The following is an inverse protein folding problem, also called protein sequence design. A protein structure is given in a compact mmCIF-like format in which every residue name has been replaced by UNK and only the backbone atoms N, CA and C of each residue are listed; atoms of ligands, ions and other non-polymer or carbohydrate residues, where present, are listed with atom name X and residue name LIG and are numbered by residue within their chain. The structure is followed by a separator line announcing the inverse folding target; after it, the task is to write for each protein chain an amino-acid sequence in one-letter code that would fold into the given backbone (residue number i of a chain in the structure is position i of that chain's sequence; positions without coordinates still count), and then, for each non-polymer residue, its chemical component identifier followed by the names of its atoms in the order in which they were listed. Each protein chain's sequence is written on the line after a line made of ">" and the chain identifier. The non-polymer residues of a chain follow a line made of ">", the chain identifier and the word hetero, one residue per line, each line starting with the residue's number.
data_IF_556497112027
#
_entry.id   IF_556497112027
#
_cell.length_a   1.000
_cell.length_b   1.000
_cell.length_c   1.000
_cell.angle_alpha   90.00
_cell.angle_beta   90.00
_cell.angle_gamma   90.00
#
_symmetry.space_group_name_H-M   'P 1'
#
loop_
_entity.id
_entity.type
_entity.pdbx_description
1 polymer ?
#
# COMPACT_ATOMS: atom_id res chain seq x y z
N UNK A 1 11.22 -2.76 -12.24
CA UNK A 1 11.07 -4.60 -12.26
C UNK A 1 11.97 -5.15 -11.20
N UNK A 2 13.52 -4.90 -11.38
CA UNK A 2 14.48 -5.29 -10.96
C UNK A 2 14.54 -5.05 -9.37
N UNK A 3 14.43 -3.77 -9.09
CA UNK A 3 14.20 -3.43 -8.00
C UNK A 3 13.06 -4.14 -6.50
N UNK A 4 11.97 -4.32 -7.88
CA UNK A 4 10.84 -4.67 -7.03
C UNK A 4 10.88 -6.60 -6.90
N UNK A 5 11.37 -7.02 -7.68
CA UNK A 5 12.23 -8.27 -7.65
C UNK A 5 12.95 -8.75 -6.27
N UNK A 6 13.98 -7.61 -6.52
CA UNK A 6 14.73 -7.84 -5.18
C UNK A 6 13.95 -7.72 -4.05
N UNK A 7 13.10 -6.65 -3.64
CA UNK A 7 12.04 -6.24 -2.82
C UNK A 7 11.55 -7.53 -2.30
N UNK A 8 10.80 -8.26 -3.47
CA UNK A 8 9.47 -9.46 -2.91
C UNK A 8 11.21 -10.56 -2.80
N UNK A 9 11.97 -10.59 -3.39
CA UNK A 9 12.83 -11.57 -3.11
C UNK A 9 13.84 -11.50 -1.29
N UNK A 10 13.70 -9.83 -0.61
CA UNK A 10 14.16 -10.18 0.25
C UNK A 10 13.06 -9.89 1.29
N UNK A 11 11.70 -9.98 0.68
CA UNK A 11 10.47 -10.26 2.35
C UNK A 11 10.01 -11.59 2.66
N UNK A 12 8.90 -11.71 3.22
CA UNK A 12 8.49 -12.88 3.61
C UNK A 12 7.81 -13.73 2.51
N UNK A 13 7.54 -12.64 1.16
CA UNK A 13 7.32 -13.65 -0.09
C UNK A 13 8.62 -14.40 -0.40
N UNK A 14 9.70 -14.01 -0.46
CA UNK A 14 10.96 -14.44 -0.95
C UNK A 14 11.41 -15.67 0.08
N UNK A 15 10.14 -15.53 1.08
CA UNK A 15 10.85 -17.09 1.87
C UNK A 15 9.91 -18.54 1.29
N UNK A 16 8.93 -17.58 0.67
CA UNK A 16 7.84 -18.58 0.02
C UNK A 16 7.88 -19.06 -1.28
N UNK A 17 8.43 -18.18 -2.17
CA UNK A 17 8.63 -17.98 -3.75
C UNK A 17 10.00 -17.84 -3.89
N UNK A 18 10.71 -18.20 -5.31
CA UNK A 18 11.79 -17.93 -5.68
C UNK A 18 11.85 -16.79 -6.68
N UNK A 19 12.45 -15.87 -6.58
CA UNK A 19 12.52 -14.98 -7.36
C UNK A 19 13.57 -14.89 -8.15
N UNK A 20 13.38 -15.62 -9.57
CA UNK A 20 14.25 -15.38 -10.97
C UNK A 20 14.48 -14.39 -11.62
N UNK A 21 15.57 -13.68 -12.09
CA UNK A 21 15.27 -13.11 -13.32
C UNK A 21 16.33 -13.40 -13.87
N UNK A 22 16.38 -14.00 -15.62
CA UNK A 22 17.14 -14.44 -16.65
C UNK A 22 17.04 -14.02 -17.51
N UNK A 23 18.64 -12.94 -17.76
CA UNK A 23 18.91 -12.34 -18.92
C UNK A 23 19.11 -13.16 -20.12
N UNK A 24 18.42 -12.44 -21.64
CA UNK A 24 18.13 -13.49 -22.83
C UNK A 24 18.82 -12.38 -23.73
N UNK A 25 19.52 -11.73 -23.98
CA UNK A 25 20.35 -10.83 -24.92
C UNK A 25 22.04 -11.18 -25.49
N UNK A 26 22.22 -10.17 -26.35
CA UNK A 26 23.11 -10.91 -27.00
C UNK A 26 24.77 -11.40 -26.01
N UNK A 27 24.85 -9.92 -24.70
CA UNK A 27 26.03 -10.67 -24.38
C UNK A 27 25.57 -10.55 -23.02
N UNK A 28 24.57 -11.98 -22.13
CA UNK A 28 23.85 -12.28 -20.92
C UNK A 28 24.35 -12.41 -19.68
N UNK A 29 25.44 -13.08 -19.88
CA UNK A 29 26.23 -12.83 -18.76
C UNK A 29 27.03 -11.23 -18.00
N UNK A 30 27.28 -10.73 -19.69
CA UNK A 30 27.85 -9.49 -19.07
C UNK A 30 26.32 -8.37 -18.26
N UNK A 31 25.22 -8.35 -19.03
CA UNK A 31 24.10 -7.95 -18.80
C UNK A 31 23.89 -8.64 -16.97
N UNK A 32 23.75 -9.50 -16.90
CA UNK A 32 23.46 -10.66 -15.27
C UNK A 32 24.28 -9.42 -14.73
N UNK A 33 25.78 -9.70 -14.59
CA UNK A 33 26.66 -8.84 -13.90
C UNK A 33 26.57 -7.22 -13.83
N UNK A 34 25.71 -6.93 -14.94
CA UNK A 34 25.43 -5.28 -14.58
C UNK A 34 24.29 -4.85 -13.82
N UNK A 35 23.26 -5.82 -13.76
CA UNK A 35 22.37 -5.68 -13.23
C UNK A 35 22.54 -5.88 -11.80
N UNK A 36 23.36 -7.02 -11.20
CA UNK A 36 23.84 -7.44 -9.71
C UNK A 36 23.79 -5.74 -9.22
N UNK A 37 25.02 -5.21 -10.36
CA UNK A 37 26.10 -4.03 -9.96
C UNK A 37 25.31 -3.09 -9.94
N UNK A 38 24.46 -2.64 -10.75
CA UNK A 38 23.70 -1.96 -10.82
C UNK A 38 22.59 -1.23 -9.35
N UNK A 39 21.70 -2.88 -9.47
CA UNK A 39 20.56 -2.39 -8.85
C UNK A 39 20.72 -3.01 -7.42
N UNK A 40 22.41 -3.47 -6.77
CA UNK A 40 22.68 -3.78 -5.38
C UNK A 40 21.64 -5.38 -5.30
N UNK A 41 21.70 -6.10 -5.79
CA UNK A 41 20.86 -6.85 -5.96
C UNK A 41 21.50 -8.36 -5.03
N UNK A 42 20.72 -8.40 -3.65
CA UNK A 42 21.29 -9.25 -3.04
C UNK A 42 20.23 -10.62 -2.86
N UNK A 43 19.48 -10.68 -2.51
CA UNK A 43 18.13 -11.69 -2.37
C UNK A 43 17.52 -12.07 -4.01
N UNK A 44 17.30 -11.16 -4.99
CA UNK A 44 16.84 -11.97 -6.22
C UNK A 44 17.83 -12.94 -7.34
N UNK A 45 17.54 -13.99 -7.49
CA UNK A 45 18.52 -14.84 -8.29
C UNK A 45 18.61 -14.07 -9.57
N UNK A 46 19.69 -13.91 -10.39
CA UNK A 46 19.82 -13.69 -11.38
C UNK A 46 20.48 -15.00 -12.05
N UNK A 47 20.11 -15.19 -13.87
CA UNK A 47 20.75 -16.46 -14.37
C UNK A 47 21.01 -15.82 -15.64
N UNK A 48 21.55 -16.28 -16.94
CA UNK A 48 21.62 -15.81 -18.45
C UNK A 48 21.83 -17.13 -19.41
N UNK A 49 21.08 -16.84 -20.42
CA UNK A 49 20.99 -18.24 -21.44
C UNK A 49 22.38 -17.64 -21.87
N UNK A 50 23.12 -19.15 -22.14
CA UNK A 50 24.55 -18.38 -22.66
C UNK A 50 24.42 -18.73 -24.26
N UNK A 51 23.49 -19.23 -24.68
CA UNK A 51 23.05 -19.59 -26.38
C UNK A 51 21.65 -19.22 -26.87
N UNK A 52 21.08 -18.89 -28.05
CA UNK A 52 19.67 -19.13 -27.77
C UNK A 52 18.92 -20.26 -27.80
N UNK A 53 19.76 -21.58 -27.72
CA UNK A 53 19.18 -22.39 -28.16
C UNK A 53 18.42 -22.95 -25.93
N UNK A 54 18.99 -22.04 -25.24
CA UNK A 54 18.78 -22.24 -24.36
C UNK A 54 17.45 -21.41 -23.90
N UNK A 55 16.98 -20.68 -24.69
CA UNK A 55 15.90 -19.61 -24.39
C UNK A 55 14.57 -20.62 -24.18
N UNK A 56 13.76 -19.58 -23.56
CA UNK A 56 12.13 -20.41 -23.07
C UNK A 56 11.87 -20.91 -24.51
N UNK A 57 11.00 -21.54 -24.70
CA UNK A 57 10.36 -23.10 -25.45
C UNK A 57 8.79 -22.57 -25.79
N UNK A 58 8.38 -22.02 -23.97
CA UNK A 58 6.97 -21.67 -23.76
C UNK A 58 6.75 -20.70 -24.29
N UNK A 59 5.25 -20.18 -24.76
CA UNK A 59 4.91 -18.56 -24.86
C UNK A 59 5.13 -18.02 -23.19
N UNK A 60 6.31 -17.34 -23.09
CA UNK A 60 6.45 -16.29 -21.89
C UNK A 60 6.91 -14.66 -22.58
N UNK A 61 5.90 -13.81 -21.90
CA UNK A 61 6.79 -12.69 -22.44
C UNK A 61 7.86 -12.29 -21.30
N UNK A 62 8.66 -12.02 -22.37
CA UNK A 62 10.12 -11.80 -21.79
C UNK A 62 9.98 -9.57 -21.35
N UNK A 63 11.11 -9.39 -19.89
CA UNK A 63 11.27 -8.17 -19.63
C UNK A 63 9.88 -7.61 -19.05
N UNK A 64 10.13 -5.99 -19.44
CA UNK A 64 9.18 -5.33 -18.93
C UNK A 64 7.58 -5.37 -19.09
N UNK A 65 7.57 -6.67 -19.79
CA UNK A 65 6.15 -7.11 -20.55
C UNK A 65 5.57 -7.87 -19.46
N UNK A 66 6.10 -8.53 -18.39
CA UNK A 66 5.63 -9.12 -17.36
C UNK A 66 6.46 -9.68 -16.73
N UNK A 67 5.87 -10.94 -16.12
CA UNK A 67 6.20 -12.10 -15.71
C UNK A 67 5.84 -13.68 -16.12
N UNK A 68 6.13 -14.64 -15.24
CA UNK A 68 6.09 -15.75 -15.82
C UNK A 68 5.75 -16.36 -14.34
N UNK A 69 5.04 -17.21 -14.11
CA UNK A 69 4.98 -17.80 -12.65
C UNK A 69 4.43 -19.00 -12.75
N UNK A 70 5.48 -19.85 -11.92
CA UNK A 70 5.23 -21.16 -12.11
C UNK A 70 4.88 -21.70 -10.58
N UNK A 71 4.29 -22.77 -10.36
CA UNK A 71 4.09 -23.42 -9.30
C UNK A 71 4.65 -24.05 -8.75
N UNK A 72 4.65 -24.55 -7.59
CA UNK A 72 5.74 -25.68 -6.47
C UNK A 72 6.42 -26.85 -7.74
N UNK A 73 5.05 -27.50 -8.34
CA UNK A 73 5.40 -28.34 -8.73
C UNK A 73 6.27 -28.12 -10.58
N UNK A 74 6.62 -26.86 -10.53
CA UNK A 74 7.49 -26.66 -12.06
C UNK A 74 6.48 -26.03 -12.94
N UNK A 75 4.99 -26.24 -13.19
CA UNK A 75 4.08 -25.91 -14.22
C UNK A 75 4.14 -24.64 -14.11
N UNK A 76 3.71 -24.52 -15.62
CA UNK A 76 3.14 -22.92 -15.90
C UNK A 76 1.84 -22.14 -15.06
N UNK A 77 2.05 -21.68 -13.81
CA UNK A 77 0.83 -21.36 -13.32
C UNK A 77 0.02 -20.06 -14.22
N UNK A 78 0.90 -19.08 -14.51
CA UNK A 78 0.65 -17.89 -15.74
C UNK A 78 2.21 -17.82 -16.21
N UNK A 79 1.70 -18.37 -17.29
CA UNK A 79 2.13 -17.88 -19.10
C UNK A 79 2.73 -16.11 -19.09
N UNK A 80 1.67 -15.50 -18.81
CA UNK A 80 1.73 -14.08 -18.94
C UNK A 80 1.10 -13.01 -18.16
N UNK A 81 1.83 -12.39 -17.26
CA UNK A 81 1.13 -11.51 -16.05
C UNK A 81 0.75 -10.38 -16.98
N UNK A 82 0.24 -9.51 -16.49
CA UNK A 82 -0.22 -7.97 -17.57
C UNK A 82 1.08 -7.34 -17.25
N UNK A 83 1.26 -6.56 -18.18
CA UNK A 83 2.92 -5.70 -18.54
C UNK A 83 2.57 -4.63 -17.72
N UNK A 84 3.77 -4.44 -16.74
CA UNK A 84 3.97 -3.19 -15.79
C UNK A 84 4.21 -2.10 -16.83
N UNK A 85 4.75 -2.04 -17.92
CA UNK A 85 4.64 -1.24 -19.19
C UNK A 85 3.26 -0.73 -19.11
N UNK A 86 2.68 -1.28 -19.39
CA UNK A 86 0.94 -0.72 -20.06
C UNK A 86 -0.32 -0.27 -19.08
N UNK A 87 -0.15 -0.98 -17.41
CA UNK A 87 -1.06 -0.91 -16.67
C UNK A 87 -0.33 -0.46 -15.16
N UNK A 88 1.20 -0.40 -14.95
CA UNK A 88 1.92 0.10 -13.98
C UNK A 88 1.55 -0.72 -12.95
N UNK A 89 1.32 0.30 -12.21
CA UNK A 89 1.37 -0.98 -10.21
C UNK A 89 0.09 -2.11 -10.26
N UNK A 90 -0.66 -1.73 -10.75
CA UNK A 90 -1.99 -2.80 -11.13
C UNK A 90 -1.43 -4.06 -11.86
N UNK A 91 -0.47 -4.30 -12.62
CA UNK A 91 0.60 -5.18 -12.87
C UNK A 91 1.38 -5.83 -12.33
N UNK A 92 1.94 -5.22 -11.15
CA UNK A 92 2.64 -6.34 -9.56
C UNK A 92 1.68 -6.33 -8.91
N UNK A 93 0.23 -5.63 -8.50
CA UNK A 93 -0.81 -6.26 -7.84
C UNK A 93 -1.56 -7.99 -8.18
N UNK A 94 -1.13 -7.95 -9.53
CA UNK A 94 -2.24 -9.12 -10.15
C UNK A 94 -1.26 -10.37 -9.85
N UNK A 95 -0.03 -9.94 -10.59
CA UNK A 95 1.54 -10.99 -9.86
C UNK A 95 1.44 -11.44 -8.55
N UNK A 96 1.54 -10.30 -7.48
CA UNK A 96 1.28 -10.82 -6.21
C UNK A 96 -0.02 -11.61 -5.85
N UNK A 97 -1.10 -11.32 -6.08
CA UNK A 97 -2.25 -12.08 -5.65
C UNK A 97 -2.35 -13.36 -6.39
N UNK A 98 -1.21 -13.76 -7.43
CA UNK A 98 -1.53 -14.89 -8.34
C UNK A 98 -0.15 -15.71 -7.35
N UNK A 99 1.15 -15.32 -6.75
CA UNK A 99 1.92 -15.59 -6.21
C UNK A 99 1.58 -16.43 -4.88
N UNK A 100 0.87 -15.58 -4.10
CA UNK A 100 0.00 -15.70 -3.18
C UNK A 100 -0.64 -16.87 -2.74
N UNK A 101 -2.07 -16.78 -3.82
CA UNK A 101 -2.78 -17.94 -3.83
C UNK A 101 -2.45 -19.59 -3.87
N UNK A 102 -0.71 -19.37 -4.76
CA UNK A 102 -0.10 -20.29 -4.85
C UNK A 102 0.80 -21.14 -4.17
N UNK A 103 1.08 -19.83 -3.11
CA UNK A 103 1.81 -20.45 -1.84
C UNK A 103 0.83 -21.00 -0.33
N UNK A 104 -0.49 -20.85 -0.85
CA UNK A 104 -1.85 -20.76 -0.12
C UNK A 104 -2.42 -21.84 -0.47
N UNK A 105 -2.29 -22.73 -1.23
CA UNK A 105 -2.92 -24.32 -2.02
C UNK A 105 -2.11 -25.35 -1.00
N UNK A 106 -1.55 -25.19 0.33
CA UNK A 106 -0.67 -26.20 0.93
C UNK A 106 -1.66 -25.93 2.66
N UNK A 107 -2.16 -24.88 2.89
CA UNK A 107 -2.66 -25.23 4.16
C UNK A 107 -4.14 -25.54 3.87
N UNK A 108 -4.35 -27.09 4.12
CA UNK A 108 -5.67 -27.34 3.93
C UNK A 108 -6.69 -26.60 4.99
N UNK A 109 -6.65 -25.80 5.36
CA UNK A 109 -7.89 -25.23 6.43
C UNK A 109 -7.66 -23.50 6.32
N UNK A 110 -7.91 -22.89 5.84
CA UNK A 110 -8.32 -21.40 6.23
C UNK A 110 -9.27 -20.68 5.05
N UNK A 111 -10.42 -20.49 4.92
CA UNK A 111 -11.29 -19.71 4.05
C UNK A 111 -11.03 -18.99 3.16
N UNK A 112 -11.28 -18.74 1.94
CA UNK A 112 -10.60 -17.85 0.74
C UNK A 112 -10.25 -16.43 1.45
N UNK A 113 -11.46 -15.90 2.27
CA UNK A 113 -11.17 -14.60 2.60
C UNK A 113 -9.84 -13.90 3.39
N UNK A 114 -9.36 -15.21 4.31
CA UNK A 114 -8.20 -15.19 5.75
C UNK A 114 -6.99 -15.09 4.33
N UNK A 115 -6.68 -15.42 3.69
CA UNK A 115 -5.91 -15.31 2.29
C UNK A 115 -5.85 -14.61 2.04
N UNK A 116 -6.88 -13.45 1.48
CA UNK A 116 -7.06 -12.27 0.65
C UNK A 116 -6.55 -11.19 1.78
N UNK A 117 -6.89 -11.51 2.91
CA UNK A 117 -6.71 -10.60 4.33
C UNK A 117 -4.98 -10.40 4.65
N UNK A 118 -4.48 -11.54 5.05
CA UNK A 118 -3.20 -11.75 5.11
C UNK A 118 -2.22 -11.35 3.78
N UNK A 119 -2.75 -11.47 2.61
CA UNK A 119 -1.77 -10.79 1.28
C UNK A 119 -1.79 -9.54 1.74
N UNK A 120 -3.03 -8.57 2.05
CA UNK A 120 -3.11 -7.12 1.93
C UNK A 120 -2.64 -6.61 2.96
N UNK A 121 -2.45 -7.74 4.06
CA UNK A 121 -1.48 -6.80 5.58
C UNK A 121 0.12 -7.12 4.95
N UNK A 122 0.66 -7.76 4.59
CA UNK A 122 1.62 -7.93 4.03
C UNK A 122 2.24 -7.22 2.87
N UNK A 123 1.07 -6.69 1.52
CA UNK A 123 1.65 -6.09 0.82
C UNK A 123 1.47 -3.98 1.09
N UNK A 124 0.47 -4.16 2.59
CA UNK A 124 0.63 -2.62 2.81
C UNK A 124 2.00 -2.46 3.73
N UNK A 125 2.59 -3.92 4.59
CA UNK A 125 3.70 -3.58 5.66
C UNK A 125 4.86 -3.34 4.43
N UNK A 126 4.78 -3.41 3.03
CA UNK A 126 5.75 -3.80 2.00
C UNK A 126 5.85 -2.00 1.54
N UNK A 127 4.39 -1.50 1.19
CA UNK A 127 4.16 -0.17 1.00
C UNK A 127 4.78 0.65 2.05
N UNK A 128 4.51 0.31 3.44
CA UNK A 128 4.47 1.53 4.65
C UNK A 128 6.73 1.60 4.72
N UNK A 129 7.17 0.53 4.15
CA UNK A 129 8.69 0.75 3.87
C UNK A 129 9.27 1.46 2.55
N UNK A 130 8.72 1.90 2.09
CA UNK A 130 8.78 2.52 1.01
C UNK A 130 8.40 4.21 1.37
N UNK A 131 7.77 4.13 1.93
CA UNK A 131 7.26 5.44 2.51
C UNK A 131 8.53 6.10 3.66
N UNK A 132 8.43 5.46 4.56
CA UNK A 132 9.77 5.26 5.79
C UNK A 132 11.34 5.58 5.25
N UNK A 133 11.75 5.12 4.20
CA UNK A 133 13.26 4.73 3.63
C UNK A 133 12.96 6.71 2.59
N UNK A 134 11.77 7.19 2.18
CA UNK A 134 11.91 8.51 1.78
C UNK A 134 12.58 9.73 2.76
N UNK A 135 11.93 9.23 4.28
CA UNK A 135 11.92 10.81 5.04
C UNK A 135 13.52 10.07 5.48
N UNK A 136 13.51 8.76 6.05
CA UNK A 136 15.38 8.60 6.52
C UNK A 136 16.55 9.56 5.81
N UNK A 137 15.94 9.78 4.62
CA UNK A 137 16.91 10.65 3.67
C UNK A 137 16.89 11.92 3.52
N UNK A 138 15.60 12.72 4.32
CA UNK A 138 15.52 13.96 4.76
C UNK A 138 15.93 13.99 6.57
N UNK A 139 16.36 13.33 6.86
CA UNK A 139 16.77 13.48 8.43
C UNK A 139 18.09 14.15 8.49
N UNK A 140 18.99 13.69 7.68
CA UNK A 140 20.22 14.10 7.71
C UNK A 140 21.39 15.44 7.66
N UNK A 141 20.49 16.12 8.27
CA UNK A 141 20.94 17.74 8.71
C UNK A 141 19.63 18.42 9.28
N UNK A 142 19.80 18.22 10.41
CA UNK A 142 19.97 19.61 11.04
C UNK A 142 20.63 19.22 13.05
N UNK A 143 21.34 19.57 13.23
CA UNK A 143 21.80 19.56 14.52
C UNK A 143 21.48 20.47 15.56
N UNK A 144 21.28 20.23 16.94
CA UNK A 144 21.53 21.17 18.24
C UNK A 144 20.09 21.71 19.02
N UNK A 145 19.70 20.57 19.97
CA UNK A 145 19.90 21.12 21.27
C UNK A 145 18.94 21.99 22.07
N UNK A 146 17.88 21.64 22.66
CA UNK A 146 17.50 22.29 23.67
C UNK A 146 17.19 21.57 24.80
N UNK A 147 17.42 21.85 26.21
CA UNK A 147 17.38 21.10 27.52
C UNK A 147 16.27 21.83 28.24
N UNK A 148 14.99 21.33 28.57
CA UNK A 148 14.21 21.88 29.62
C UNK A 148 13.64 20.48 30.47
N UNK A 149 13.46 20.45 31.62
CA UNK A 149 12.81 20.12 32.57
C UNK A 149 11.54 20.63 33.04
N UNK A 150 10.72 20.31 33.20
CA UNK A 150 9.31 21.34 33.81
C UNK A 150 7.97 19.96 34.01
N UNK A 151 7.68 19.80 35.54
CA UNK A 151 6.78 19.09 36.17
C UNK A 151 5.22 19.57 36.11
N UNK A 152 4.33 18.42 36.25
CA UNK A 152 3.61 18.81 36.85
C UNK A 152 2.15 20.21 36.32
N UNK A 153 1.15 19.45 36.09
CA UNK A 153 0.07 19.52 36.91
C UNK A 153 -1.23 18.92 36.01
N UNK A 154 -2.19 18.02 36.92
CA UNK A 154 -3.14 17.29 37.01
C UNK A 154 -4.04 17.88 36.89
N UNK A 155 -4.85 17.74 35.78
CA UNK A 155 -6.29 17.96 35.50
C UNK A 155 -7.21 16.71 34.91
N UNK A 156 -8.40 16.59 35.48
CA UNK A 156 -9.25 15.90 35.46
C UNK A 156 -9.70 15.49 33.95
N UNK A 157 -9.70 13.94 33.22
CA UNK A 157 -9.58 13.45 32.49
C UNK A 157 -11.53 13.64 31.93
N UNK A 158 -11.92 14.39 31.28
CA UNK A 158 -12.80 13.97 29.85
C UNK A 158 -11.49 13.55 29.17
N UNK A 159 -12.47 12.06 28.44
CA UNK A 159 -11.10 11.49 27.18
C UNK A 159 -11.35 12.44 26.03
N UNK A 160 -10.87 13.59 25.75
CA UNK A 160 -10.71 14.15 24.53
C UNK A 160 -10.43 13.43 23.54
N UNK A 161 -11.39 12.92 22.64
CA UNK A 161 -11.16 11.63 21.44
C UNK A 161 -10.26 12.68 20.55
N UNK A 162 -9.10 12.09 20.56
CA UNK A 162 -8.05 12.49 19.74
C UNK A 162 -8.26 12.29 18.16
N UNK A 163 -7.78 13.94 17.97
CA UNK A 163 -7.95 14.37 16.69
C UNK A 163 -7.92 12.87 15.22
N UNK A 164 -8.91 12.91 14.68
CA UNK A 164 -8.59 12.16 13.46
C UNK A 164 -8.88 10.66 14.03
N UNK A 165 -9.42 10.14 15.13
CA UNK A 165 -9.50 8.86 15.73
C UNK A 165 -11.08 8.53 15.26
N UNK A 166 -11.10 7.52 14.60
CA UNK A 166 -11.97 6.79 14.23
C UNK A 166 -12.54 5.34 14.37
N UNK A 167 -13.83 4.89 15.05
CA UNK A 167 -13.99 4.24 15.25
C UNK A 167 -13.88 2.53 14.52
N UNK A 168 -12.98 1.15 15.10
CA UNK A 168 -12.84 0.07 14.80
C UNK A 168 -13.59 -0.17 14.39
N UNK A 169 -13.43 -0.78 12.39
CA UNK A 169 -14.87 -1.31 11.63
C UNK A 169 -14.48 -2.81 11.81
N UNK A 170 -13.24 -3.24 12.57
CA UNK A 170 -13.44 -5.01 12.97
C UNK A 170 -12.62 -5.68 11.73
N UNK A 171 -11.75 -4.79 11.32
CA UNK A 171 -10.96 -5.46 10.04
C UNK A 171 -9.39 -4.59 10.72
N UNK A 172 -9.00 -5.46 10.84
CA UNK A 172 -7.54 -5.17 11.18
C UNK A 172 -6.42 -4.38 10.58
N UNK A 173 -6.64 -4.34 9.03
CA UNK A 173 -6.07 -3.30 8.35
C UNK A 173 -6.83 -2.23 8.52
N UNK A 174 -7.86 -1.92 7.93
CA UNK A 174 -8.65 -0.76 8.08
C UNK A 174 -8.47 -0.12 9.72
N UNK A 175 -8.70 -0.75 10.70
CA UNK A 175 -8.16 0.09 11.64
C UNK A 175 -6.55 0.34 12.03
N UNK A 176 -5.08 -0.30 11.48
CA UNK A 176 -4.29 -0.03 11.19
C UNK A 176 -4.36 1.63 10.23
N UNK A 177 -5.08 1.64 9.48
CA UNK A 177 -4.87 2.45 8.26
C UNK A 177 -5.45 3.38 8.83
N UNK A 178 -6.62 3.45 9.92
CA UNK A 178 -7.03 4.42 10.56
C UNK A 178 -6.32 5.06 11.52
N UNK A 179 -5.48 4.03 12.52
CA UNK A 179 -4.83 4.23 13.37
C UNK A 179 -3.47 5.37 12.85
N UNK A 180 -3.17 5.00 11.38
CA UNK A 180 -1.94 5.77 10.92
C UNK A 180 -2.49 7.32 10.65
N UNK A 181 -3.56 6.96 9.54
CA UNK A 181 -4.13 8.79 9.55
C UNK A 181 -4.47 9.31 10.75
N UNK A 182 -5.17 8.90 12.08
CA UNK A 182 -5.13 9.50 13.39
C UNK A 182 -3.55 10.22 13.75
N UNK A 183 -2.75 8.60 13.93
CA UNK A 183 -1.51 9.55 14.36
C UNK A 183 -0.82 10.74 13.30
N UNK A 184 -0.86 10.71 11.74
CA UNK A 184 -0.35 12.14 11.10
C UNK A 184 -1.57 13.26 11.86
N UNK A 185 -2.95 12.97 11.79
CA UNK A 185 -3.36 14.12 12.05
C UNK A 185 -2.92 14.46 13.60
N UNK A 186 -2.48 13.82 14.46
CA UNK A 186 -2.14 14.12 15.75
C UNK A 186 -0.76 14.86 15.48
N UNK A 187 0.00 14.38 14.58
CA UNK A 187 1.51 15.00 14.26
C UNK A 187 1.05 16.37 14.06
N UNK A 188 0.28 16.63 12.83
CA UNK A 188 -0.20 18.06 12.48
C UNK A 188 -0.61 18.76 13.38
N UNK A 189 -1.25 18.40 14.17
CA UNK A 189 -1.75 18.90 15.52
C UNK A 189 -0.77 19.53 16.86
N UNK A 190 0.33 18.66 16.60
CA UNK A 190 1.57 18.77 17.32
C UNK A 190 2.61 19.63 16.46
N UNK A 191 2.91 19.47 15.55
CA UNK A 191 3.50 20.34 14.88
C UNK A 191 3.42 20.36 13.07
N UNK A 192 2.90 21.89 12.93
CA UNK A 192 2.53 21.98 11.72
C UNK A 192 3.46 22.09 10.69
N UNK A 193 3.68 21.30 9.20
CA UNK A 193 4.26 21.07 8.39
C UNK A 193 3.27 20.89 6.97
N UNK A 194 3.94 21.51 5.82
CA UNK A 194 3.20 21.04 4.50
C UNK A 194 3.56 19.70 4.28
N UNK A 195 4.95 19.17 4.63
CA UNK A 195 5.16 17.68 4.03
C UNK A 195 4.38 16.45 4.86
N UNK A 196 4.14 16.76 5.60
CA UNK A 196 3.57 16.20 6.89
C UNK A 196 2.03 16.40 6.20
N UNK A 197 1.08 17.46 5.95
CA UNK A 197 0.07 17.24 5.78
C UNK A 197 -0.20 16.80 4.07
N UNK A 198 0.93 17.15 2.82
CA UNK A 198 1.13 16.35 2.11
C UNK A 198 0.90 14.58 2.07
N UNK A 199 1.77 14.10 3.17
CA UNK A 199 1.95 12.58 3.09
C UNK A 199 0.45 12.45 3.85
N UNK A 200 -0.36 13.18 4.41
CA UNK A 200 -1.69 13.04 4.97
C UNK A 200 -2.68 13.03 4.12
N UNK A 201 -2.73 13.74 3.18
CA UNK A 201 -3.38 13.27 1.53
C UNK A 201 -3.11 12.07 1.04
N UNK A 202 -1.59 11.68 0.53
CA UNK A 202 -1.73 10.85 0.15
C UNK A 202 -1.68 9.24 0.66
N UNK A 203 -1.83 9.56 2.08
CA UNK A 203 -2.36 8.10 2.91
C UNK A 203 -3.85 8.03 2.83
N UNK A 204 -4.41 8.98 3.06
CA UNK A 204 -5.96 8.96 3.05
C UNK A 204 -6.31 8.50 1.10
N UNK A 205 -6.01 9.01 0.56
CA UNK A 205 -5.86 8.34 -0.71
C UNK A 205 -5.60 7.09 -1.21
N UNK A 206 -4.57 6.84 -0.48
CA UNK A 206 -4.37 5.15 -0.23
C UNK A 206 -5.28 4.68 -0.15
N UNK A 207 -5.72 5.54 1.31
CA UNK A 207 -6.84 4.20 2.68
C UNK A 207 -8.06 4.03 1.50
N UNK A 208 -8.43 5.16 1.02
CA UNK A 208 -9.97 4.94 -0.03
C UNK A 208 -9.86 3.73 -1.61
N UNK A 209 -8.79 4.06 -1.74
CA UNK A 209 -8.23 2.87 -3.22
C UNK A 209 -8.13 1.87 -2.39
N UNK A 210 -7.93 1.30 -1.07
CA UNK A 210 -7.61 0.33 -0.64
C UNK A 210 -8.92 -0.02 -0.52
N UNK A 211 -9.53 0.22 0.83
CA UNK A 211 -11.05 0.37 0.70
C UNK A 211 -12.03 -0.05 -0.25
N UNK A 212 -11.74 0.42 -1.12
CA UNK A 212 -13.06 0.73 -2.61
C UNK A 212 -12.43 -0.90 -3.38
N UNK A 213 -11.13 -1.69 -3.21
CA UNK A 213 -11.02 -2.52 -3.58
C UNK A 213 -11.43 -3.93 -3.23
N UNK A 214 -11.05 -3.60 -1.07
CA UNK A 214 -12.26 -4.68 -0.38
C UNK A 214 -13.77 -4.59 -0.55
N UNK A 215 -14.12 -3.65 -0.62
CA UNK A 215 -15.68 -3.40 -0.87
C UNK A 215 -15.69 -4.35 -2.50
N UNK A 216 -15.24 -4.15 -2.84
CA UNK A 216 -15.27 -4.73 -4.78
C UNK A 216 -14.97 -6.00 -4.68
N UNK A 217 -14.39 -6.66 -3.66
CA UNK A 217 -13.74 -7.91 -3.93
C UNK A 217 -14.99 -8.69 -2.81
N UNK A 218 -15.20 -8.37 -1.98
CA UNK A 218 -16.15 -8.81 -1.15
C UNK A 218 -17.81 -8.94 -1.56
N UNK A 219 -18.21 -8.08 -3.07
CA UNK A 219 -18.98 -7.93 -3.67
C UNK A 219 -20.23 -7.10 -3.05
N UNK A 220 -19.88 -6.26 -1.96
CA UNK A 220 -20.33 -5.37 -1.45
C UNK A 220 -20.88 -4.17 -2.69
N UNK A 221 -22.37 -4.54 -2.39
CA UNK A 221 -23.18 -3.23 -3.20
C UNK A 221 -23.63 -4.37 -4.41
N UNK A 222 -23.00 -5.39 -4.64
CA UNK A 222 -23.80 -6.17 -5.95
C UNK A 222 -24.82 -6.58 -5.53
N UNK A 223 -25.60 -6.79 -7.32
CA UNK A 223 -27.03 -7.20 -6.78
C UNK A 223 -28.21 -5.87 -6.99
N UNK A 224 -27.59 -4.51 -6.56
CA UNK A 224 -28.92 -3.63 -6.62
C UNK A 224 -28.69 -2.98 -8.00
N UNK A 225 -29.58 -2.51 -8.83
CA UNK A 225 -30.20 -1.43 -9.76
C UNK A 225 -28.68 -0.43 -9.73
N UNK A 226 -28.42 0.17 -10.83
CA UNK A 226 -27.39 0.79 -11.50
C UNK A 226 -27.80 2.53 -10.98
N UNK A 227 -27.36 3.10 -10.14
CA UNK A 227 -27.71 4.40 -9.18
C UNK A 227 -28.25 3.86 -7.89
N UNK A 228 -28.19 2.98 -7.06
CA UNK A 228 -28.51 2.78 -6.11
C UNK A 228 -27.41 1.54 -4.92
N UNK A 229 -26.47 1.29 -5.76
CA UNK A 229 -25.37 0.55 -5.10
C UNK A 229 -24.68 1.37 -4.00
N UNK A 230 -24.64 1.16 -2.40
CA UNK A 230 -24.45 1.43 -1.87
C UNK A 230 -22.42 1.53 -2.01
N UNK A 231 -21.99 0.91 -3.07
CA UNK A 231 -20.49 1.20 -3.10
C UNK A 231 -20.37 2.39 -4.08
N UNK A 232 -21.39 2.84 -5.25
CA UNK A 232 -21.12 3.82 -6.23
C UNK A 232 -21.16 5.19 -5.08
N UNK A 233 -22.41 5.21 -3.82
CA UNK A 233 -22.20 6.49 -3.38
C UNK A 233 -20.95 6.40 -2.05
N UNK A 234 -20.59 5.06 -1.52
CA UNK A 234 -19.59 5.35 -0.75
C UNK A 234 -18.19 6.13 -2.01
N UNK A 235 -18.02 5.17 -2.81
CA UNK A 235 -16.81 5.19 -3.96
C UNK A 235 -17.01 7.12 -4.12
N UNK A 236 -18.08 8.02 -4.36
CA UNK A 236 -18.34 8.97 -4.45
C UNK A 236 -17.96 9.83 -3.46
N UNK A 237 -18.43 9.38 -2.04
CA UNK A 237 -18.04 10.41 -0.79
C UNK A 237 -16.43 10.34 -0.94
N UNK A 238 -15.88 9.19 -1.15
CA UNK A 238 -14.13 9.20 -1.63
C UNK A 238 -13.32 10.43 -2.33
N UNK A 239 -13.69 10.27 -3.40
CA UNK A 239 -13.81 11.39 -4.03
C UNK A 239 -13.58 12.80 -3.98
N UNK A 240 -15.12 13.18 -2.80
CA UNK A 240 -15.88 14.23 -2.68
C UNK A 240 -14.53 14.58 -1.35
N UNK A 241 -13.86 13.82 -0.60
CA UNK A 241 -13.14 13.91 0.53
C UNK A 241 -11.70 14.14 -0.09
N UNK A 242 -11.16 13.07 -0.90
CA UNK A 242 -10.10 13.32 -1.46
C UNK A 242 -9.63 14.53 -2.37
N UNK A 243 -10.69 14.96 -3.13
CA UNK A 243 -11.02 16.26 -4.06
C UNK A 243 -10.91 17.73 -3.04
N UNK A 244 -11.31 17.43 -1.89
CA UNK A 244 -11.18 18.44 -0.72
C UNK A 244 -9.73 18.62 0.35
N UNK A 245 -9.45 17.35 0.27
CA UNK A 245 -7.60 17.50 0.79
C UNK A 245 -6.70 17.74 -0.19
N UNK A 246 -6.83 17.70 -1.25
CA UNK A 246 -5.82 18.39 -2.61
C UNK A 246 -6.56 20.03 -2.22
N UNK A 247 -7.78 20.30 -2.50
CA UNK A 247 -7.79 21.86 -2.24
C UNK A 247 -7.34 22.37 -0.69
N UNK A 248 -7.68 22.26 0.28
CA UNK A 248 -6.84 22.42 1.65
C UNK A 248 -5.22 21.99 1.16
N UNK A 249 -4.54 21.10 0.46
CA UNK A 249 -2.93 21.19 0.79
C UNK A 249 -2.53 22.63 -0.57
N UNK A 250 -3.55 22.95 -0.89
CA UNK A 250 -2.87 23.64 -2.18
C UNK A 250 -2.82 25.15 -1.28
N UNK A 251 -3.77 25.34 -0.37
CA UNK A 251 -4.17 26.58 0.31
C UNK A 251 -3.17 26.22 1.29
N UNK A 252 -3.00 25.22 1.49
CA UNK A 252 -1.66 24.85 2.87
C UNK A 252 -0.43 25.58 2.78
N UNK A 253 -0.19 24.77 0.49
CA UNK A 253 1.45 25.23 0.05
C UNK A 253 1.29 26.64 -0.33
N UNK A 254 0.10 27.39 -0.25
CA UNK A 254 -0.12 29.09 -0.83
C UNK A 254 0.47 29.72 0.33
N UNK A 255 0.14 29.65 1.71
CA UNK A 255 0.11 30.19 2.80
C UNK A 255 1.16 29.43 3.48
N UNK A 256 1.30 28.50 3.91
CA UNK A 256 2.09 27.80 4.79
C UNK A 256 2.56 28.14 6.28
N UNK A 257 1.84 29.07 6.84
CA UNK A 257 1.28 29.25 8.32
C UNK A 257 0.61 28.07 9.06
N UNK A 258 1.04 28.12 9.96
CA UNK A 258 0.70 26.97 10.94
C UNK A 258 -0.88 26.82 11.84
N UNK A 259 -1.47 28.22 11.94
CA UNK A 259 -2.96 28.58 11.87
C UNK A 259 -3.71 27.58 11.10
N UNK A 260 -3.09 27.86 9.39
CA UNK A 260 -3.44 27.66 8.43
C UNK A 260 -3.59 25.72 8.03
N UNK A 261 -2.72 26.02 8.15
CA UNK A 261 -2.21 24.15 8.66
C UNK A 261 -3.35 23.31 9.67
N UNK A 262 -3.11 24.02 10.44
CA UNK A 262 -4.32 23.21 11.99
C UNK A 262 -5.12 23.66 11.21
N UNK A 263 -5.89 24.84 11.14
CA UNK A 263 -7.06 24.62 10.62
C UNK A 263 -7.74 23.71 9.80
N UNK A 264 -7.17 23.63 8.58
CA UNK A 264 -7.45 22.72 7.11
C UNK A 264 -6.97 21.01 7.96
N UNK A 265 -6.14 20.86 8.53
CA UNK A 265 -6.22 19.59 9.39
C UNK A 265 -7.31 19.00 10.07
N UNK A 266 -8.02 20.12 11.23
CA UNK A 266 -9.17 19.77 11.27
C UNK A 266 -10.49 19.54 10.60
N UNK A 267 -10.31 20.44 10.13
CA UNK A 267 -11.56 20.32 8.79
C UNK A 267 -11.35 18.86 8.38
N UNK A 268 -10.11 18.44 7.74
CA UNK A 268 -9.90 17.10 6.78
C UNK A 268 -9.95 15.83 8.04
N UNK A 269 -10.04 16.11 9.33
CA UNK A 269 -10.22 14.90 10.67
C UNK A 269 -11.60 15.01 10.64
N UNK A 270 -12.50 16.43 10.56
CA UNK A 270 -14.14 15.74 10.70
C UNK A 270 -14.83 15.25 9.43
N UNK A 271 -13.72 15.83 8.13
CA UNK A 271 -14.41 14.54 7.10
C UNK A 271 -14.38 13.27 7.36
N UNK A 272 -13.13 12.72 7.26
CA UNK A 272 -12.55 12.02 7.76
C UNK A 272 -13.35 11.14 8.63
N UNK A 273 -13.23 11.39 10.01
CA UNK A 273 -14.68 10.52 11.22
C UNK A 273 -15.52 10.74 10.66
N UNK A 274 -16.70 11.73 10.23
CA UNK A 274 -17.49 11.54 9.41
C UNK A 274 -17.73 10.03 8.26
N UNK A 275 -17.00 10.68 7.80
CA UNK A 275 -16.63 9.73 6.71
C UNK A 275 -16.75 7.50 7.10
N UNK A 276 -15.86 7.68 8.16
CA UNK A 276 -15.69 6.55 8.73
C UNK A 276 -16.77 5.73 9.91
N UNK A 277 -17.22 6.81 10.51
CA UNK A 277 -18.56 6.75 10.99
C UNK A 277 -20.04 6.21 10.89
N UNK A 278 -19.69 7.34 9.29
CA UNK A 278 -21.23 7.04 8.79
C UNK A 278 -21.54 5.62 7.27
N UNK A 279 -20.20 5.73 6.94
CA UNK A 279 -19.93 5.02 5.98
C UNK A 279 -18.90 3.41 6.31
N UNK A 280 -18.15 3.36 6.82
CA UNK A 280 -17.13 2.23 6.93
C UNK A 280 -17.61 1.57 8.32
N UNK A 281 -18.65 1.88 9.24
CA UNK A 281 -19.53 0.83 10.06
C UNK A 281 -20.30 0.50 9.26
N UNK A 282 -20.38 0.46 8.36
CA UNK A 282 -21.85 -0.08 7.87
C UNK A 282 -21.36 -1.50 7.39
N UNK A 283 -20.43 -1.90 6.47
CA UNK A 283 -20.41 -2.96 5.87
C UNK A 283 -19.11 -3.80 7.29
N UNK A 284 -19.18 -3.19 8.21
CA UNK A 284 -18.83 -4.15 9.49
C UNK A 284 -19.09 -5.55 9.68
N UNK A 285 -20.53 -5.52 9.54
CA UNK A 285 -21.53 -6.86 8.99
C UNK A 285 -21.66 -7.85 7.80
N UNK A 286 -20.60 -6.92 7.08
CA UNK A 286 -20.72 -7.81 5.91
C UNK A 286 -19.21 -8.53 5.68
N UNK A 287 -18.11 -7.74 6.28
CA UNK A 287 -16.96 -8.67 6.51
C UNK A 287 -17.06 -9.20 7.90
N UNK A 288 -17.54 -9.33 8.99
CA UNK A 288 -17.79 -10.15 10.05
C UNK A 288 -18.54 -11.28 9.14
N UNK A 289 -19.25 -11.56 8.22
CA UNK A 289 -19.88 -12.80 7.47
C UNK A 289 -19.61 -13.65 6.85
N UNK A 290 -17.64 -13.51 6.78
CA UNK A 290 -16.83 -14.39 6.41
C UNK A 290 -15.87 -14.77 7.25
#
# INVERSE_FOLDING_TARGET
>A
MALQMERWAGSKLGEQAHFLMVCVDELPERTARQFVSEYNLEHVQIGYCGSQREYPTFPGQLGCGGLVIFDRDGRIAVAKTSSFNEIGVKAWFQADCTIATLCDEDDEGDDEADVALRLYRDMNSLRRDMNNGYVSALKGRDDVRADSKGKNDRVESEEKKALGSVPSVGHDLMDEEHEHCAALFQQLDKSPSVNVFEQLVKEIESHFDDEEKLLKSTGFGSGQPEGMSPLITHSQDHRRIVKAAYDMLENVRVKGDDEVIRSNTKELAELFETHATEHDSRYVEYLATF
#
